data_IF_180386828751
#
_entry.id   IF_180386828751
#
_cell.length_a   1.000
_cell.length_b   1.000
_cell.length_c   1.000
_cell.angle_alpha   90.00
_cell.angle_beta   90.00
_cell.angle_gamma   90.00
#
_symmetry.space_group_name_H-M   'P 1'
#
loop_
_entity.id
_entity.type
_entity.pdbx_description
1 polymer ?
#
# COMPACT_ATOMS: atom_id res chain seq x y z
N UNK A 1 11.70 21.71 -9.35
CA UNK A 1 10.26 21.02 -8.84
C UNK A 1 9.72 20.34 -9.60
N UNK A 2 10.12 20.13 -10.89
CA UNK A 2 8.81 18.90 -11.11
C UNK A 2 9.38 17.27 -10.81
N UNK A 3 10.59 17.46 -10.00
CA UNK A 3 11.31 16.24 -10.12
C UNK A 3 10.86 16.02 -8.32
N UNK A 4 9.93 16.80 -7.76
CA UNK A 4 9.20 16.33 -6.45
C UNK A 4 8.41 15.04 -6.37
N UNK A 5 7.73 14.38 -7.37
CA UNK A 5 6.74 13.70 -7.90
C UNK A 5 7.02 12.50 -7.49
N UNK A 6 8.34 11.87 -7.85
CA UNK A 6 8.36 10.62 -7.09
C UNK A 6 8.77 10.31 -5.44
N UNK A 7 9.23 11.75 -4.66
CA UNK A 7 8.90 11.97 -3.33
C UNK A 7 7.40 11.76 -2.52
N UNK A 8 6.27 12.51 -3.28
CA UNK A 8 4.98 12.57 -3.39
C UNK A 8 4.76 11.36 -3.20
N UNK A 9 4.96 10.24 -4.30
CA UNK A 9 4.19 9.43 -4.55
C UNK A 9 4.98 8.25 -3.22
N UNK A 10 6.18 8.31 -2.96
CA UNK A 10 6.57 7.46 -2.22
C UNK A 10 6.13 7.63 -0.45
N UNK A 11 5.26 8.42 -0.35
CA UNK A 11 4.89 9.23 0.70
C UNK A 11 3.02 8.63 0.76
N UNK A 12 2.32 8.85 -0.74
CA UNK A 12 1.31 8.23 -0.06
C UNK A 12 1.12 6.40 0.26
N UNK A 13 2.21 6.21 0.00
CA UNK A 13 1.90 4.55 0.49
C UNK A 13 1.94 4.36 2.20
N UNK A 14 2.47 5.59 2.91
CA UNK A 14 2.47 5.61 4.33
C UNK A 14 0.67 5.20 4.33
N UNK A 15 -0.10 6.25 3.60
CA UNK A 15 -1.38 6.56 3.83
C UNK A 15 -1.90 4.88 3.87
N UNK A 16 -1.69 4.30 2.92
CA UNK A 16 -2.65 2.78 3.04
C UNK A 16 -1.90 2.03 4.13
N UNK A 17 -1.49 2.13 4.41
CA UNK A 17 -0.61 1.16 5.60
C UNK A 17 -1.35 2.04 6.81
N UNK A 18 -1.51 3.00 7.06
CA UNK A 18 -2.30 4.09 8.38
C UNK A 18 -4.20 3.56 7.83
N UNK A 19 -4.19 3.18 6.61
CA UNK A 19 -5.75 2.85 6.26
C UNK A 19 -6.14 1.63 6.88
N UNK A 20 -5.02 0.80 6.63
CA UNK A 20 -5.62 -0.94 7.33
C UNK A 20 -5.39 -1.17 8.69
N UNK A 21 -4.43 -0.12 9.19
CA UNK A 21 -4.54 -0.59 10.61
C UNK A 21 -5.61 -0.03 11.50
N UNK A 22 -5.84 1.39 10.71
CA UNK A 22 -7.30 1.68 11.32
C UNK A 22 -8.73 1.06 11.42
N UNK A 23 -8.91 0.12 9.74
CA UNK A 23 -9.86 -0.76 10.06
C UNK A 23 -9.55 -1.72 10.37
N UNK A 24 -8.73 -2.63 10.73
CA UNK A 24 -8.25 -3.36 12.35
C UNK A 24 -8.32 -3.15 13.06
N UNK A 25 -8.05 -1.93 13.74
CA UNK A 25 -8.05 -1.61 14.96
C UNK A 25 -9.65 -1.23 15.08
N UNK A 26 -10.46 -0.60 14.12
CA UNK A 26 -12.26 -0.41 14.65
C UNK A 26 -12.60 -2.15 14.51
N UNK A 27 -11.75 -2.75 13.87
CA UNK A 27 -12.76 -4.04 13.72
C UNK A 27 -12.01 -5.13 15.02
N UNK A 28 -11.86 -5.12 15.95
CA UNK A 28 -11.04 -5.47 17.54
C UNK A 28 -12.03 -4.78 18.45
N UNK A 29 -13.21 -5.67 19.02
CA UNK A 29 -14.05 -4.64 20.03
C UNK A 29 -13.73 -6.57 21.50
N UNK A 30 -12.84 -6.40 22.34
CA UNK A 30 -12.67 -7.19 23.38
C UNK A 30 -13.90 -7.48 24.14
N UNK A 31 -14.40 -6.39 24.49
CA UNK A 31 -15.32 -6.50 25.29
C UNK A 31 -16.85 -6.92 24.80
N UNK A 32 -16.76 -6.98 23.80
CA UNK A 32 -18.40 -7.06 23.39
C UNK A 32 -18.39 -8.09 22.39
N UNK A 33 -17.01 -9.15 22.08
CA UNK A 33 -17.14 -10.34 20.81
C UNK A 33 -15.74 -10.76 21.57
N UNK A 34 -16.04 -12.10 21.54
CA UNK A 34 -14.41 -13.16 21.44
C UNK A 34 -13.89 -13.08 19.96
N UNK A 35 -12.44 -13.32 20.18
CA UNK A 35 -11.82 -12.63 19.22
C UNK A 35 -11.33 -14.44 18.82
N UNK A 36 -11.79 -15.21 17.21
CA UNK A 36 -11.44 -16.33 17.34
C UNK A 36 -10.04 -15.81 16.76
N UNK A 37 -9.11 -17.08 16.48
CA UNK A 37 -8.02 -17.87 15.81
C UNK A 37 -8.11 -17.68 14.41
N UNK A 38 -9.14 -17.40 13.39
CA UNK A 38 -9.75 -16.93 12.28
C UNK A 38 -9.32 -15.44 11.82
N UNK A 39 -10.10 -14.94 13.01
CA UNK A 39 -10.09 -13.17 12.90
C UNK A 39 -8.71 -12.38 12.94
N UNK A 40 -8.14 -13.58 14.10
CA UNK A 40 -6.73 -13.02 14.14
C UNK A 40 -5.71 -12.95 13.15
N UNK A 41 -5.90 -14.49 12.17
CA UNK A 41 -4.64 -14.72 11.13
C UNK A 41 -5.38 -13.73 9.83
N UNK A 42 -6.42 -13.50 9.86
CA UNK A 42 -7.07 -12.65 8.45
C UNK A 42 -6.29 -11.21 9.10
N UNK A 43 -6.35 -10.44 10.52
CA UNK A 43 -5.56 -9.34 10.53
C UNK A 43 -4.47 -9.21 9.97
N UNK A 44 -3.64 -10.24 10.63
CA UNK A 44 -2.33 -10.45 10.64
C UNK A 44 -1.93 -10.45 9.14
N UNK A 45 -2.82 -11.41 8.15
CA UNK A 45 -2.34 -11.59 6.69
C UNK A 45 -2.71 -10.41 6.04
N UNK A 46 -3.61 -9.43 6.53
CA UNK A 46 -4.12 -8.17 5.87
C UNK A 46 -3.22 -7.18 6.17
N UNK A 47 -2.85 -6.71 7.20
CA UNK A 47 -1.81 -6.12 7.46
C UNK A 47 -0.08 -6.43 6.55
N UNK A 48 -0.15 -7.66 6.65
CA UNK A 48 1.53 -8.05 5.63
C UNK A 48 0.96 -7.93 4.35
N UNK A 49 0.07 -8.11 3.81
CA UNK A 49 -0.17 -8.22 2.11
C UNK A 49 -0.33 -6.90 2.01
N UNK A 50 -1.04 -5.74 2.92
CA UNK A 50 -0.61 -4.30 2.03
C UNK A 50 0.96 -3.66 2.61
N UNK A 51 1.69 -4.36 3.99
CA UNK A 51 2.92 -3.96 4.04
C UNK A 51 4.18 -4.46 3.30
N UNK A 52 3.78 -5.81 2.77
CA UNK A 52 5.02 -5.87 2.17
C UNK A 52 5.15 -5.34 0.53
N UNK A 53 3.65 -5.41 -0.19
CA UNK A 53 3.33 -4.98 -0.73
C UNK A 53 4.24 -3.29 -0.92
N UNK A 54 3.73 -2.75 0.05
CA UNK A 54 3.72 -1.02 0.05
C UNK A 54 5.50 -1.27 -0.39
N UNK A 55 6.12 -2.05 0.59
CA UNK A 55 7.59 -1.88 0.38
C UNK A 55 8.19 -2.04 -0.30
N UNK A 56 8.06 -2.79 -1.46
CA UNK A 56 8.37 -3.17 -2.87
C UNK A 56 7.62 -2.39 -3.79
N UNK A 57 6.79 -1.74 -3.87
CA UNK A 57 6.24 -0.40 -4.50
C UNK A 57 6.96 0.81 -4.13
N UNK A 58 7.54 0.85 -2.94
CA UNK A 58 8.44 1.93 -2.33
C UNK A 58 9.55 2.03 -2.86
N UNK A 59 10.27 0.50 -3.07
CA UNK A 59 11.47 0.18 -3.72
C UNK A 59 11.70 0.71 -5.16
N UNK A 60 10.70 0.20 -5.77
CA UNK A 60 10.55 0.34 -6.94
C UNK A 60 10.09 2.11 -7.84
N UNK A 61 9.70 3.04 -6.94
CA UNK A 61 9.57 4.16 -6.84
C UNK A 61 10.77 4.78 -6.77
N UNK A 62 11.45 4.47 -5.52
CA UNK A 62 12.72 4.95 -5.09
C UNK A 62 13.75 4.62 -6.45
N UNK A 63 13.91 3.38 -7.09
CA UNK A 63 14.95 3.24 -8.08
C UNK A 63 14.68 3.88 -9.47
N UNK A 64 13.47 3.85 -9.86
CA UNK A 64 12.63 4.47 -10.65
C UNK A 64 12.72 6.31 -10.92
N UNK A 65 12.70 6.71 -9.60
CA UNK A 65 12.79 7.92 -8.87
C UNK A 65 14.23 8.71 -9.00
N UNK A 66 15.07 8.08 -9.12
CA UNK A 66 16.67 8.01 -9.04
C UNK A 66 17.00 8.36 -10.50
N UNK A 67 16.66 7.14 -11.44
CA UNK A 67 17.31 6.90 -12.73
C UNK A 67 16.27 8.21 -13.76
N UNK A 68 14.93 7.95 -13.01
CA UNK A 68 14.53 8.89 -13.87
C UNK A 68 14.67 10.45 -13.99
N UNK A 69 15.01 10.94 -12.95
CA UNK A 69 15.36 12.05 -12.08
C UNK A 69 16.88 12.61 -12.87
N UNK A 70 17.81 11.90 -12.47
CA UNK A 70 18.89 12.23 -13.67
C UNK A 70 18.71 11.94 -15.12
N UNK A 71 17.77 11.09 -16.06
CA UNK A 71 17.62 11.01 -17.31
C UNK A 71 16.82 12.34 -17.88
N UNK A 72 15.72 12.84 -16.89
CA UNK A 72 15.04 13.89 -17.02
C UNK A 72 15.90 15.76 -16.74
N UNK A 73 17.04 15.26 -16.27
CA UNK A 73 18.25 16.36 -16.15
C UNK A 73 18.77 16.46 -17.20
N UNK A 74 19.08 15.20 -18.38
CA UNK A 74 19.46 15.10 -19.61
C UNK A 74 18.49 15.36 -20.91
N UNK A 75 17.67 15.31 -20.89
CA UNK A 75 16.58 15.21 -21.86
C UNK A 75 15.04 15.38 -21.37
N UNK A 76 14.94 16.62 -21.12
CA UNK A 76 13.27 16.71 -20.58
C UNK A 76 11.89 16.20 -20.67
N UNK A 77 12.38 15.56 -22.19
CA UNK A 77 10.82 14.81 -22.87
C UNK A 77 10.87 13.52 -22.44
N UNK A 78 11.76 13.25 -21.36
CA UNK A 78 11.52 11.38 -20.31
C UNK A 78 11.12 11.97 -19.65
N UNK A 79 10.35 12.85 -19.05
CA UNK A 79 9.84 12.98 -17.93
C UNK A 79 8.62 12.54 -17.83
N UNK A 80 7.66 12.32 -18.84
CA UNK A 80 6.18 11.92 -19.04
C UNK A 80 6.99 10.36 -18.99
N UNK A 81 7.54 9.78 -19.62
CA UNK A 81 7.71 8.46 -19.30
C UNK A 81 8.56 7.99 -18.62
N UNK A 82 8.89 8.35 -17.30
CA UNK A 82 9.30 8.40 -15.86
C UNK A 82 8.00 8.32 -14.98
N UNK A 83 6.66 8.99 -15.81
CA UNK A 83 5.73 9.56 -14.65
C UNK A 83 5.17 8.30 -14.82
N UNK A 84 5.11 7.86 -16.26
CA UNK A 84 4.17 6.62 -16.57
C UNK A 84 4.32 4.98 -15.82
N UNK A 85 6.03 4.88 -16.04
CA UNK A 85 6.76 3.72 -15.30
C UNK A 85 6.09 4.16 -13.52
N UNK A 86 6.17 5.27 -13.07
CA UNK A 86 6.02 5.15 -11.13
C UNK A 86 4.60 4.95 -11.31
N UNK A 87 3.84 5.41 -12.46
CA UNK A 87 2.18 4.84 -11.66
C UNK A 87 2.34 3.39 -12.15
N UNK A 88 2.37 3.21 -12.78
CA UNK A 88 2.64 1.25 -12.46
C UNK A 88 3.50 0.76 -11.33
N UNK A 89 3.94 1.56 -10.79
CA UNK A 89 4.64 0.55 -9.85
C UNK A 89 3.62 0.77 -8.31
N UNK A 90 3.25 2.09 -8.70
CA UNK A 90 2.20 2.60 -7.48
C UNK A 90 0.91 1.26 -7.44
N UNK A 91 0.59 1.06 -8.54
CA UNK A 91 -0.62 0.16 -8.96
C UNK A 91 -0.20 -1.16 -7.84
N UNK A 92 0.82 -2.15 -7.57
CA UNK A 92 1.53 -2.95 -6.36
C UNK A 92 0.67 -2.54 -5.69
N UNK A 93 0.96 -1.51 -5.03
CA UNK A 93 0.83 -1.47 -3.31
C UNK A 93 -0.81 -0.91 -3.41
N UNK A 94 -1.53 -0.93 -4.08
CA UNK A 94 -3.01 -0.78 -4.27
C UNK A 94 -3.58 -2.22 -4.08
N UNK A 95 -2.97 -3.04 -5.07
CA UNK A 95 -3.73 -3.79 -5.17
C UNK A 95 -3.14 -4.85 -4.37
N UNK A 96 -2.16 -4.65 -3.26
CA UNK A 96 -1.87 -5.24 -1.75
C UNK A 96 -3.19 -4.15 -0.70
N UNK A 97 -3.28 -3.45 -0.73
CA UNK A 97 -4.12 -2.43 0.00
C UNK A 97 -5.83 -3.24 -0.33
N UNK A 98 -5.77 -3.46 -1.24
CA UNK A 98 -7.54 -3.92 -1.69
C UNK A 98 -7.59 -5.77 -1.05
N UNK A 99 -6.51 -6.20 -1.17
CA UNK A 99 -6.10 -8.05 -0.37
C UNK A 99 -6.26 -7.70 1.04
N UNK A 100 -5.99 -6.49 1.45
CA UNK A 100 -6.22 -6.43 2.80
C UNK A 100 -7.32 -5.74 3.70
N UNK A 101 -7.92 -5.11 2.76
CA UNK A 101 -9.61 -4.21 3.00
C UNK A 101 -10.55 -5.88 3.27
N UNK A 102 -10.26 -6.50 1.61
CA UNK A 102 -10.93 -7.93 2.06
C UNK A 102 -10.78 -9.23 2.74
N UNK A 103 -9.49 -9.30 3.04
CA UNK A 103 -9.16 -9.78 4.65
C UNK A 103 -10.20 -9.65 5.78
N UNK A 104 -9.80 -8.43 6.12
CA UNK A 104 -10.20 -7.65 7.05
C UNK A 104 -11.62 -7.29 7.22
N UNK A 105 -12.70 -7.57 6.50
CA UNK A 105 -13.76 -7.44 6.09
C UNK A 105 -14.34 -8.71 6.38
N UNK A 106 -13.82 -9.90 5.79
CA UNK A 106 -14.01 -11.50 6.00
C UNK A 106 -14.66 -11.51 7.56
N UNK A 107 -12.95 -11.29 8.18
CA UNK A 107 -12.83 -11.39 9.70
C UNK A 107 -13.91 -11.12 10.76
N UNK A 108 -14.90 -10.36 10.15
CA UNK A 108 -15.66 -9.55 10.47
C UNK A 108 -17.12 -10.54 10.11
N UNK A 109 -17.28 -10.90 9.45
CA UNK A 109 -17.99 -12.38 8.69
C UNK A 109 -18.15 -13.80 8.85
N UNK A 110 -17.12 -13.62 9.80
CA UNK A 110 -16.92 -15.58 10.05
C UNK A 110 -17.73 -15.66 11.28
N UNK A 111 -18.57 -14.81 11.44
CA UNK A 111 -19.54 -14.96 12.65
C UNK A 111 -20.62 -15.17 12.44
N UNK A 112 -21.30 -14.83 11.24
CA UNK A 112 -22.87 -15.28 9.94
C UNK A 112 -22.95 -16.64 10.40
N UNK A 113 -22.07 -17.41 9.86
CA UNK A 113 -22.33 -19.03 9.61
C UNK A 113 -21.49 -19.65 11.01
#
# INVERSE_FOLDING_TARGET
MKSIVPVVMAGVLGIYGLIIAVIISTGINPKAKSYYLFDGYAHLSSGLACGLAGLSAGMAIGIVGDAGVRANAQQPKLFVGMILILIFAEALALYGLIVGIILSSRAGQSRAD
#
